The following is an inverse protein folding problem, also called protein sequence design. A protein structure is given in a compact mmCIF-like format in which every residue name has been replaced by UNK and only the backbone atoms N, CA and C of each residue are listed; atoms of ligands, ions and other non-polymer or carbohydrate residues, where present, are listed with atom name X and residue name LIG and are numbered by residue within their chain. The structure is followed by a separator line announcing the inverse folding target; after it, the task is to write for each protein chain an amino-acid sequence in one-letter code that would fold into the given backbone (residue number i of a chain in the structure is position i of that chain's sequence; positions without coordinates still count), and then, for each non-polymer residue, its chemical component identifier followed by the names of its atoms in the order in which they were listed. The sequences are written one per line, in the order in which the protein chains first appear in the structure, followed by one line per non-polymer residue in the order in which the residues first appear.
data_IF_792359542268
#
_entry.id   IF_792359542268
#
_cell.length_a   1.000
_cell.length_b   1.000
_cell.length_c   1.000
_cell.angle_alpha   90.00
_cell.angle_beta   90.00
_cell.angle_gamma   90.00
#
_symmetry.space_group_name_H-M   'P 1'
#
loop_
_entity.id
_entity.type
_entity.pdbx_description
1 polymer ?
#
# COMPACT_ATOMS: atom_id res chain seq x y z
N UNK A 1 -17.75 -0.79 -13.03
CA UNK A 1 -15.78 -0.01 -12.52
C UNK A 1 -16.51 -0.87 -10.91
N UNK A 2 -15.67 -1.51 -10.58
CA UNK A 2 -15.30 -2.20 -9.28
C UNK A 2 -15.05 -0.74 -7.98
N UNK A 3 -15.41 -0.95 -7.01
CA UNK A 3 -15.00 0.32 -6.34
C UNK A 3 -13.60 -0.06 -5.63
N UNK A 4 -13.18 1.64 -5.26
CA UNK A 4 -11.63 2.07 -5.08
C UNK A 4 -11.52 2.01 -3.69
N UNK A 5 -11.02 1.45 -2.63
CA UNK A 5 -10.84 1.36 -1.26
C UNK A 5 -9.25 1.83 -1.09
N UNK A 6 -9.04 2.41 -0.15
CA UNK A 6 -7.76 2.89 0.40
C UNK A 6 -7.48 2.78 1.84
N UNK A 7 -6.39 2.53 2.53
CA UNK A 7 -6.30 1.71 3.76
C UNK A 7 -4.65 1.89 4.39
N UNK A 8 -4.63 2.39 5.37
CA UNK A 8 -3.40 2.73 6.21
C UNK A 8 -3.07 1.81 7.07
N UNK A 9 -2.09 1.12 7.96
CA UNK A 9 -2.25 1.00 9.03
C UNK A 9 -0.73 0.86 9.41
N UNK A 10 -0.17 1.30 10.46
CA UNK A 10 1.15 0.78 11.18
C UNK A 10 1.85 -0.01 11.52
N UNK A 11 2.79 -0.51 11.35
CA UNK A 11 3.73 -1.59 11.76
C UNK A 11 4.77 -1.43 12.86
N UNK A 12 5.25 -2.04 13.46
CA UNK A 12 6.15 -2.45 14.37
C UNK A 12 6.81 -3.38 13.94
N UNK A 13 8.49 -3.24 13.28
CA UNK A 13 9.52 -4.51 12.74
C UNK A 13 9.91 -4.82 13.61
N UNK A 14 9.59 -5.93 13.76
CA UNK A 14 10.51 -7.26 14.84
C UNK A 14 12.21 -6.82 15.40
N UNK A 15 12.47 -6.54 14.05
CA UNK A 15 13.82 -6.25 13.84
C UNK A 15 14.23 -5.18 14.72
N UNK A 16 13.73 -3.90 14.78
CA UNK A 16 13.78 -2.40 15.25
C UNK A 16 14.28 -2.50 16.85
N UNK A 17 15.56 -2.84 16.89
CA UNK A 17 15.68 -2.48 18.73
C UNK A 17 15.49 -1.04 19.01
N UNK A 18 15.18 -0.43 17.89
CA UNK A 18 14.16 1.00 18.34
C UNK A 18 12.92 1.55 18.28
N UNK A 19 11.94 0.28 18.44
CA UNK A 19 10.80 -0.52 18.04
C UNK A 19 9.81 1.26 17.02
N UNK A 20 10.92 1.37 16.09
CA UNK A 20 10.41 2.36 14.90
C UNK A 20 9.21 1.79 14.28
N UNK A 21 8.02 2.35 13.64
CA UNK A 21 7.19 2.70 13.35
C UNK A 21 6.89 2.81 11.97
N UNK A 22 6.60 1.76 11.07
CA UNK A 22 6.38 1.90 9.99
C UNK A 22 4.79 1.91 9.28
N UNK A 23 4.66 2.41 8.14
CA UNK A 23 3.35 2.44 7.44
C UNK A 23 3.46 1.87 6.33
N UNK A 24 2.12 0.64 6.51
CA UNK A 24 1.79 0.29 5.48
C UNK A 24 0.72 0.70 4.62
N UNK A 25 0.44 1.01 3.44
CA UNK A 25 -0.53 1.60 2.97
C UNK A 25 -1.09 0.55 1.50
N UNK A 26 -2.39 0.49 1.26
CA UNK A 26 -3.02 -0.19 0.22
C UNK A 26 -4.29 0.32 -0.59
N UNK A 27 -4.17 0.20 -1.63
CA UNK A 27 -5.16 0.84 -2.61
C UNK A 27 -5.66 -0.52 -3.28
N UNK A 28 -7.27 -1.04 -3.35
CA UNK A 28 -7.84 -2.17 -3.49
C UNK A 28 -8.45 -1.62 -4.52
N UNK A 29 -8.69 -2.18 -5.80
CA UNK A 29 -9.74 -2.56 -7.03
C UNK A 29 -10.69 -3.60 -6.81
N UNK A 30 -11.72 -3.33 -5.71
CA UNK A 30 -12.97 -4.16 -6.05
C UNK A 30 -12.10 -4.88 -4.56
N UNK A 31 -12.18 -6.60 -4.57
CA UNK A 31 -11.68 -7.33 -3.79
C UNK A 31 -10.30 -7.58 -3.93
N UNK A 32 -9.74 -7.32 -4.65
CA UNK A 32 -7.58 -7.08 -5.17
C UNK A 32 -7.16 -6.08 -4.96
N UNK A 33 -5.98 -5.92 -4.17
CA UNK A 33 -4.85 -5.61 -4.18
C UNK A 33 -4.17 -4.68 -5.74
N UNK A 34 -4.59 -4.06 -5.66
CA UNK A 34 -3.90 -3.12 -6.92
C UNK A 34 -2.76 -2.03 -6.60
N UNK A 35 -2.42 -1.45 -5.45
CA UNK A 35 -1.30 -1.04 -5.22
C UNK A 35 -1.26 -1.10 -3.70
N UNK A 36 0.39 -1.11 -3.81
CA UNK A 36 0.63 -1.51 -2.26
C UNK A 36 2.35 -0.14 -1.89
N UNK A 37 2.17 0.29 -0.54
CA UNK A 37 3.40 1.09 -0.24
C UNK A 37 3.44 0.84 1.71
N UNK A 38 5.13 0.56 1.42
CA UNK A 38 5.59 1.04 2.70
C UNK A 38 6.52 1.73 2.77
N UNK A 39 6.28 2.42 4.21
CA UNK A 39 7.18 3.25 4.29
C UNK A 39 7.57 2.95 5.82
N UNK A 40 9.09 3.48 5.32
CA UNK A 40 10.18 2.35 6.72
C UNK A 40 10.81 4.05 6.86
N UNK A 41 11.08 4.04 8.41
CA UNK A 41 11.76 5.29 8.61
C UNK A 41 13.18 5.70 8.59
N UNK A 42 13.72 4.61 8.16
CA UNK A 42 15.31 5.45 7.68
C UNK A 42 15.39 4.41 6.47
N UNK A 43 14.70 3.99 5.78
CA UNK A 43 14.78 3.33 3.90
C UNK A 43 14.00 3.54 3.46
N UNK A 44 14.70 4.00 1.75
CA UNK A 44 13.27 3.79 0.59
C UNK A 44 12.22 3.31 0.94
N UNK A 45 10.75 4.04 0.50
CA UNK A 45 9.93 3.60 0.28
C UNK A 45 10.00 2.24 -0.50
N UNK A 46 8.74 1.39 0.02
CA UNK A 46 8.96 0.53 -1.15
C UNK A 46 7.79 0.66 -1.81
N UNK A 47 7.57 0.79 -3.34
CA UNK A 47 6.23 0.60 -3.85
C UNK A 47 5.99 -0.37 -4.39
N UNK A 48 4.94 -1.09 -4.56
CA UNK A 48 4.39 -2.04 -5.56
C UNK A 48 2.91 -2.00 -6.12
N UNK A 49 3.32 -2.55 -7.26
CA UNK A 49 1.43 -2.71 -8.20
C UNK A 49 1.53 -4.23 -8.52
N UNK A 50 0.25 -4.08 -8.86
CA UNK A 50 -0.44 -5.73 -8.92
C UNK A 50 -0.10 -5.70 -10.58
N UNK A 51 0.30 -7.05 -10.86
CA UNK A 51 0.79 -7.80 -12.29
C UNK A 51 2.12 -7.76 -12.38
N UNK A 52 3.07 -6.27 -11.33
CA UNK A 52 4.08 -6.71 -11.56
C UNK A 52 4.82 -7.18 -10.35
N UNK A 53 4.40 -7.10 -9.30
CA UNK A 53 4.93 -7.20 -7.82
C UNK A 53 4.21 -8.21 -7.46
N UNK A 54 3.44 -9.03 -7.52
CA UNK A 54 1.95 -9.57 -7.28
C UNK A 54 2.65 -10.51 -6.16
N UNK A 55 3.74 -11.46 -6.47
CA UNK A 55 4.52 -12.33 -5.33
C UNK A 55 5.10 -11.56 -4.03
N UNK A 56 5.11 -9.88 -4.18
CA UNK A 56 5.59 -9.23 -3.14
C UNK A 56 4.08 -8.53 -1.82
N UNK A 57 3.11 -8.73 -3.18
CA UNK A 57 2.18 -8.14 -2.46
C UNK A 57 1.14 -8.72 -1.38
N UNK A 58 -0.15 -8.21 -0.82
CA UNK A 58 -1.34 -8.70 -0.14
C UNK A 58 -1.57 -9.95 -0.67
N UNK A 59 -1.67 -10.90 0.03
CA UNK A 59 -2.24 -12.73 -1.54
C UNK A 59 -4.24 -12.33 -0.94
N UNK A 60 -4.32 -11.62 0.14
CA UNK A 60 -6.02 -11.59 1.01
C UNK A 60 -6.91 -10.72 0.39
N UNK A 61 -7.86 -11.25 -0.04
CA UNK A 61 -9.17 -10.27 -0.42
C UNK A 61 -9.25 -9.30 0.46
N UNK A 62 -10.16 -7.96 0.32
CA UNK A 62 -10.39 -7.08 1.15
C UNK A 62 -11.08 -7.80 2.59
N UNK A 63 -12.04 -8.30 2.13
CA UNK A 63 -12.86 -9.44 3.27
C UNK A 63 -12.03 -10.10 4.05
N UNK A 64 -10.75 -10.62 3.76
CA UNK A 64 -9.98 -11.39 4.45
C UNK A 64 -9.03 -10.99 5.38
N UNK A 65 -8.91 -9.42 4.81
CA UNK A 65 -7.57 -8.63 5.36
C UNK A 65 -8.46 -7.88 6.62
N UNK A 66 -9.87 -8.09 6.87
CA UNK A 66 -10.21 -7.11 7.90
C UNK A 66 -9.99 -5.25 8.31
N UNK A 67 -9.17 -5.09 6.55
CA UNK A 67 -9.14 -3.88 7.20
C UNK A 67 -10.47 -2.71 7.53
N UNK A 68 -11.35 -3.33 6.57
CA UNK A 68 -12.60 -2.77 6.79
C UNK A 68 -13.13 -2.46 8.12
N UNK A 69 -13.29 -3.33 8.67
CA UNK A 69 -13.34 -3.28 10.39
C UNK A 69 -12.35 -2.94 11.52
N UNK A 70 -10.90 -2.31 11.01
CA UNK A 70 -10.14 -1.51 11.53
C UNK A 70 -10.25 -0.26 12.13
N UNK A 71 -10.54 0.47 12.77
CA UNK A 71 -11.11 2.04 12.92
C UNK A 71 -10.04 2.41 12.88
N UNK A 72 -10.06 3.36 11.63
CA UNK A 72 -9.37 4.45 11.35
C UNK A 72 -7.80 3.68 10.58
N UNK A 73 -8.21 2.42 10.08
CA UNK A 73 -7.65 2.04 8.32
C UNK A 73 -7.75 2.79 7.44
N UNK A 74 -9.18 3.00 7.08
CA UNK A 74 -9.53 3.27 5.96
C UNK A 74 -9.43 4.89 5.97
N UNK A 75 -8.88 5.37 4.30
CA UNK A 75 -8.84 6.56 4.45
C UNK A 75 -9.63 7.39 3.06
N UNK A 76 -8.62 8.35 2.64
CA UNK A 76 -9.29 8.93 1.52
C UNK A 76 -7.99 8.81 0.15
N UNK A 77 -8.40 8.60 -1.00
CA UNK A 77 -7.73 8.27 -2.28
C UNK A 77 -6.75 9.66 -1.85
N UNK A 78 -7.12 10.64 -1.86
CA UNK A 78 -6.25 11.86 -1.65
C UNK A 78 -4.95 11.63 -1.24
N UNK A 79 -5.23 11.29 0.17
CA UNK A 79 -4.44 10.71 1.31
C UNK A 79 -3.01 9.75 0.93
N UNK A 80 -3.82 8.56 0.11
CA UNK A 80 -3.01 7.83 -0.41
C UNK A 80 -1.91 8.61 -1.84
N UNK A 81 -2.69 9.20 -2.94
CA UNK A 81 -2.40 9.62 -3.98
C UNK A 81 -0.96 10.52 -3.48
N UNK A 82 -1.10 11.24 -2.43
CA UNK A 82 -0.30 12.31 -1.86
C UNK A 82 1.03 11.27 -1.78
N UNK A 83 1.08 10.41 -0.82
CA UNK A 83 2.19 9.70 -0.57
C UNK A 83 2.57 8.73 -1.25
N UNK A 84 1.99 8.33 -2.67
CA UNK A 84 1.90 7.78 -3.44
C UNK A 84 3.21 8.13 -4.72
N UNK A 85 2.90 9.47 -4.98
CA UNK A 85 3.45 10.57 -5.46
C UNK A 85 4.64 11.16 -4.94
N UNK A 86 4.73 11.58 -3.97
CA UNK A 86 5.83 12.13 -2.97
C UNK A 86 6.60 11.35 -2.77
N UNK A 87 6.48 9.40 -2.97
CA UNK A 87 7.65 8.29 -3.50
C UNK A 87 8.09 8.09 -4.27
N UNK A 88 7.49 8.74 -5.26
CA UNK A 88 7.75 8.10 -6.78
C UNK A 88 7.23 7.32 -7.29
N UNK A 89 5.80 7.26 -6.82
CA UNK A 89 4.78 6.36 -7.64
C UNK A 89 4.11 6.49 -8.96
N UNK A 90 4.67 7.99 -9.29
CA UNK A 90 3.82 7.97 -10.92
C UNK A 90 4.73 7.36 -11.72
N UNK A 91 6.03 7.51 -11.28
CA UNK A 91 7.21 6.72 -12.29
C UNK A 91 7.17 5.00 -12.21
N UNK A 92 7.08 5.08 -11.28
CA UNK A 92 7.12 3.22 -10.63
C UNK A 92 5.96 2.94 -11.46
N UNK A 93 4.59 3.06 -11.73
CA UNK A 93 3.51 2.78 -12.68
C UNK A 93 3.56 2.56 -13.69
N UNK A 94 4.45 3.87 -14.51
CA UNK A 94 4.36 4.43 -15.41
C UNK A 94 5.44 3.44 -16.75
N UNK A 95 6.55 2.70 -15.67
CA UNK A 95 7.72 1.86 -16.43
C UNK A 95 7.13 1.12 -17.48
N UNK A 96 5.53 0.31 -17.31
CA UNK A 96 5.30 -1.03 -18.67
C UNK A 96 4.20 -0.13 -19.20
N UNK A 97 3.65 0.92 -19.16
CA UNK A 97 2.44 1.33 -20.27
C UNK A 97 3.01 1.29 -21.22
N UNK A 98 3.92 1.52 -22.01
CA UNK A 98 4.52 1.12 -23.06
C UNK A 98 4.91 -0.47 -23.47
N UNK A 99 4.37 -1.15 -23.98
CA UNK A 99 4.46 -2.28 -24.74
C UNK A 99 2.90 -2.90 -25.23
#
# INVERSE_FOLDING_TARGET
QSEQRYFRIPFVRASSATGEKGWWWAHFNGQWIARQMEIHPSKAAILLVAGKDDMQMCELSLDETRLTTKRGAEILEEEFEREWRKNGGELYSNVNRKN
#
